data_IF_502841913076
#
_entry.id   IF_502841913076
#
_cell.length_a   1.000
_cell.length_b   1.000
_cell.length_c   1.000
_cell.angle_alpha   90.00
_cell.angle_beta   90.00
_cell.angle_gamma   90.00
#
_symmetry.space_group_name_H-M   'P 1'
#
loop_
_entity.id
_entity.type
_entity.pdbx_description
1 polymer ?
#
# COMPACT_ATOMS: atom_id res chain seq x y z
N UNK A 1 34.27 24.59 -39.40
CA UNK A 1 33.29 25.76 -38.35
C UNK A 1 33.30 25.86 -36.84
N UNK A 2 33.71 26.13 -36.15
CA UNK A 2 33.64 25.26 -34.79
C UNK A 2 32.98 26.18 -34.08
N UNK A 3 32.04 25.66 -33.39
CA UNK A 3 30.72 25.86 -32.55
C UNK A 3 30.83 26.99 -31.64
N UNK A 4 32.60 27.12 -31.28
CA UNK A 4 32.81 28.08 -30.28
C UNK A 4 32.87 29.99 -31.15
N UNK A 5 33.34 29.34 -32.69
CA UNK A 5 33.30 30.77 -33.46
C UNK A 5 32.10 31.71 -33.84
N UNK A 6 31.05 30.57 -33.97
CA UNK A 6 29.55 31.13 -33.84
C UNK A 6 29.43 31.80 -32.50
N UNK A 7 29.75 31.81 -31.81
CA UNK A 7 29.30 32.41 -30.07
C UNK A 7 29.75 33.70 -30.10
N UNK A 8 31.40 33.48 -30.61
CA UNK A 8 32.16 34.74 -30.81
C UNK A 8 31.71 35.81 -31.47
N UNK A 9 31.30 35.65 -32.95
CA UNK A 9 30.92 36.57 -33.80
C UNK A 9 29.30 36.74 -33.50
N UNK A 10 28.46 36.25 -32.29
CA UNK A 10 27.19 36.74 -32.43
C UNK A 10 26.81 36.75 -30.71
N UNK A 11 27.27 37.85 -30.01
CA UNK A 11 26.84 37.66 -28.83
C UNK A 11 25.74 37.68 -28.28
N UNK A 12 24.63 38.27 -28.63
CA UNK A 12 23.63 37.83 -28.34
C UNK A 12 23.02 37.01 -28.24
N UNK A 13 23.46 35.59 -29.60
CA UNK A 13 22.80 34.62 -29.57
C UNK A 13 23.85 33.72 -28.24
N UNK A 14 24.83 33.93 -28.42
CA UNK A 14 25.25 33.47 -26.72
C UNK A 14 24.94 33.81 -25.44
N UNK A 15 24.07 34.92 -25.04
CA UNK A 15 23.20 35.74 -24.37
C UNK A 15 22.23 34.56 -23.83
N UNK A 16 21.28 35.06 -25.00
CA UNK A 16 20.18 34.05 -25.81
C UNK A 16 19.81 32.27 -24.77
N UNK A 17 21.35 31.78 -25.66
CA UNK A 17 21.39 30.27 -24.96
C UNK A 17 21.78 30.30 -23.64
N UNK A 18 22.72 31.16 -22.49
CA UNK A 18 22.94 30.87 -21.76
C UNK A 18 21.70 30.70 -20.73
N UNK A 19 20.69 32.35 -21.10
CA UNK A 19 19.41 32.74 -20.46
C UNK A 19 18.59 31.30 -20.58
N UNK A 20 18.19 30.39 -21.89
CA UNK A 20 17.60 29.58 -22.09
C UNK A 20 18.10 28.21 -21.01
N UNK A 21 19.89 28.49 -21.16
CA UNK A 21 20.16 27.09 -20.05
C UNK A 21 20.06 27.37 -18.85
N UNK A 22 20.30 28.47 -18.25
CA UNK A 22 19.86 28.78 -17.22
C UNK A 22 18.84 28.67 -16.45
N UNK A 23 17.49 29.07 -17.23
CA UNK A 23 15.94 28.79 -17.40
C UNK A 23 16.00 27.57 -17.21
N UNK A 24 15.88 26.60 -17.94
CA UNK A 24 16.14 25.51 -18.18
C UNK A 24 16.44 24.29 -16.63
N UNK A 25 17.42 24.92 -16.51
CA UNK A 25 18.64 24.52 -15.15
C UNK A 25 17.31 24.43 -13.86
N UNK A 26 16.66 25.74 -13.92
CA UNK A 26 15.83 26.29 -12.68
C UNK A 26 14.57 25.65 -12.37
N UNK A 27 14.00 24.88 -14.07
CA UNK A 27 12.87 24.26 -13.95
C UNK A 27 13.11 22.80 -13.17
N UNK A 28 13.89 22.41 -13.95
CA UNK A 28 14.58 21.11 -13.45
C UNK A 28 14.80 20.77 -11.88
N UNK A 29 15.57 22.02 -11.45
CA UNK A 29 15.91 21.96 -9.70
C UNK A 29 14.29 22.20 -9.25
N UNK A 30 13.50 22.99 -9.32
CA UNK A 30 11.84 22.79 -8.93
C UNK A 30 11.09 21.38 -9.37
N UNK A 31 11.69 20.74 -10.21
CA UNK A 31 10.86 19.82 -10.66
C UNK A 31 11.56 18.33 -9.61
N UNK A 32 12.68 18.34 -9.37
CA UNK A 32 13.19 17.51 -8.38
C UNK A 32 12.53 17.24 -7.23
N UNK A 33 12.01 15.69 -7.15
CA UNK A 33 11.61 15.33 -5.89
C UNK A 33 12.62 15.13 -4.91
N UNK A 34 12.95 16.54 -4.10
CA UNK A 34 13.93 15.83 -2.89
C UNK A 34 13.36 15.11 -1.83
N UNK A 35 13.74 13.78 -1.63
CA UNK A 35 13.04 12.89 -0.35
C UNK A 35 14.17 12.58 -0.10
N UNK A 36 14.14 12.67 1.15
CA UNK A 36 15.36 12.06 2.22
C UNK A 36 15.26 10.96 2.73
N UNK A 37 14.72 9.93 2.25
CA UNK A 37 14.14 8.74 2.43
C UNK A 37 13.50 7.90 0.68
N UNK A 38 14.38 6.67 0.65
CA UNK A 38 13.48 6.31 -0.72
C UNK A 38 12.32 5.18 -0.70
N UNK A 39 11.56 5.75 -0.92
CA UNK A 39 10.11 5.70 -0.72
C UNK A 39 9.98 3.77 -0.68
N UNK A 40 10.17 2.97 0.88
CA UNK A 40 9.76 1.77 0.83
C UNK A 40 8.32 1.82 1.40
N UNK A 41 7.20 2.16 0.33
CA UNK A 41 6.13 1.83 1.21
C UNK A 41 5.78 0.25 0.65
N UNK A 42 5.57 -0.71 1.87
CA UNK A 42 5.02 -2.07 1.84
C UNK A 42 3.82 -1.78 2.09
N UNK A 43 2.99 -2.43 0.79
CA UNK A 43 1.20 -2.50 0.72
C UNK A 43 1.46 -3.72 1.25
N UNK A 44 0.30 -3.61 2.66
CA UNK A 44 -0.37 -4.66 3.02
C UNK A 44 -1.77 -4.48 2.60
N UNK A 45 -2.28 -5.81 2.13
CA UNK A 45 -3.87 -6.10 2.06
C UNK A 45 -4.10 -7.40 3.27
N UNK A 46 -4.84 -7.28 3.69
CA UNK A 46 -5.45 -7.93 5.06
C UNK A 46 -6.97 -8.22 4.04
N UNK A 47 -7.22 -9.84 3.98
CA UNK A 47 -8.64 -10.03 3.99
C UNK A 47 -9.06 -11.02 5.09
N UNK A 48 -10.46 -10.69 5.58
CA UNK A 48 -10.40 -11.23 7.02
C UNK A 48 -12.39 -11.69 6.52
N UNK A 49 -12.30 -12.85 7.05
CA UNK A 49 -13.51 -13.58 6.69
C UNK A 49 -14.13 -14.36 7.58
N UNK A 50 -15.74 -13.94 8.10
CA UNK A 50 -15.77 -14.73 9.50
C UNK A 50 -16.80 -15.94 8.96
N UNK A 51 -16.73 -16.34 9.75
CA UNK A 51 -17.76 -17.90 10.07
C UNK A 51 -18.23 -18.54 11.40
N UNK A 52 -19.27 -17.70 11.83
CA UNK A 52 -20.22 -17.63 12.96
C UNK A 52 -20.10 -18.73 13.68
N UNK A 53 -19.73 -19.44 14.87
CA UNK A 53 -20.26 -20.69 15.16
C UNK A 53 -18.56 -21.81 14.96
N UNK A 54 -18.44 -21.62 13.87
CA UNK A 54 -17.21 -22.69 13.39
C UNK A 54 -16.01 -23.10 14.87
N UNK A 55 -15.15 -24.06 14.34
CA UNK A 55 -14.18 -24.03 15.25
C UNK A 55 -12.90 -23.59 14.13
N UNK A 56 -11.89 -23.55 14.90
CA UNK A 56 -10.42 -22.87 14.37
C UNK A 56 -10.10 -24.07 12.67
N UNK A 57 -10.24 -25.33 13.28
CA UNK A 57 -9.88 -26.19 12.24
C UNK A 57 -10.81 -26.17 11.02
N UNK A 58 -12.00 -25.64 11.31
CA UNK A 58 -13.16 -26.21 10.36
C UNK A 58 -12.97 -24.37 9.66
N UNK A 59 -12.86 -23.15 9.92
CA UNK A 59 -12.42 -22.15 9.68
C UNK A 59 -10.77 -22.63 8.80
N UNK A 60 -9.81 -23.08 9.00
CA UNK A 60 -9.08 -23.31 8.65
C UNK A 60 -8.77 -24.54 7.49
N UNK A 61 -9.78 -25.46 7.00
CA UNK A 61 -9.91 -26.03 6.29
C UNK A 61 -11.14 -25.57 5.53
N UNK A 62 -12.07 -24.85 5.73
CA UNK A 62 -12.91 -24.70 4.47
C UNK A 62 -12.83 -22.61 4.42
N UNK A 63 -12.35 -21.89 4.93
CA UNK A 63 -12.16 -20.96 4.75
C UNK A 63 -10.27 -20.13 4.19
N UNK A 64 -9.46 -20.48 5.25
CA UNK A 64 -8.51 -19.80 4.97
C UNK A 64 -7.44 -20.62 4.04
N UNK A 65 -7.61 -21.75 4.06
CA UNK A 65 -6.67 -22.74 3.06
C UNK A 65 -7.19 -22.66 1.76
N UNK A 66 -8.36 -22.17 1.39
CA UNK A 66 -9.45 -22.57 -0.01
C UNK A 66 -8.46 -20.50 -0.39
N UNK A 67 -8.71 -19.51 0.18
CA UNK A 67 -8.46 -18.02 0.22
C UNK A 67 -7.02 -17.98 -0.24
N UNK A 68 -6.17 -19.02 1.00
CA UNK A 68 -5.11 -18.22 1.06
C UNK A 68 -4.34 -19.19 -0.34
N UNK A 69 -4.71 -20.26 -1.12
CA UNK A 69 -3.91 -20.78 -2.18
C UNK A 69 -4.57 -19.49 -3.14
N UNK A 70 -5.95 -18.88 -3.63
CA UNK A 70 -6.20 -18.48 -4.36
C UNK A 70 -5.63 -17.26 -4.76
N UNK A 71 -4.77 -16.15 -3.33
CA UNK A 71 -4.43 -15.12 -3.14
C UNK A 71 -3.07 -15.81 -3.29
N UNK A 72 -2.50 -16.57 -2.92
CA UNK A 72 -0.49 -17.01 -3.45
C UNK A 72 -0.73 -17.35 -4.78
N UNK A 73 -1.63 -16.92 -5.58
CA UNK A 73 -1.55 -16.97 -7.62
C UNK A 73 -1.63 -15.55 -7.87
N UNK A 74 -1.73 -14.08 -7.05
CA UNK A 74 -1.70 -12.95 -7.22
C UNK A 74 -0.47 -12.72 -7.40
N UNK A 75 -0.20 -11.49 -8.48
CA UNK A 75 1.37 -10.80 -8.62
C UNK A 75 1.61 -10.13 -7.34
N UNK A 76 3.16 -10.30 -7.25
CA UNK A 76 3.68 -8.84 -6.48
C UNK A 76 3.18 -9.55 -5.06
N UNK A 77 3.08 -10.73 -4.48
CA UNK A 77 3.13 -11.12 -3.44
C UNK A 77 4.56 -11.67 -2.56
N UNK A 78 5.22 -10.70 -1.48
CA UNK A 78 6.46 -11.42 -1.52
C UNK A 78 6.45 -12.59 0.04
N UNK A 79 5.50 -12.22 0.91
CA UNK A 79 5.00 -13.83 1.57
C UNK A 79 3.72 -12.90 2.45
N UNK A 80 3.20 -13.95 2.38
CA UNK A 80 1.69 -14.68 3.28
C UNK A 80 1.44 -14.69 4.87
N UNK A 81 0.63 -14.06 5.88
CA UNK A 81 0.36 -14.65 7.33
C UNK A 81 -1.01 -15.08 6.61
N UNK A 82 -1.24 -16.97 7.34
CA UNK A 82 -2.59 -16.27 7.82
C UNK A 82 -3.21 -16.85 8.89
N UNK A 83 -3.94 -16.49 9.82
CA UNK A 83 -4.73 -16.64 11.02
C UNK A 83 -5.70 -17.63 11.09
N UNK A 84 -5.88 -18.30 11.89
CA UNK A 84 -7.68 -19.52 12.06
C UNK A 84 -7.94 -18.72 13.29
N UNK A 85 -8.80 -18.14 13.39
CA UNK A 85 -9.67 -18.27 15.25
C UNK A 85 -10.87 -18.69 14.69
N UNK A 86 -11.48 -19.16 15.93
CA UNK A 86 -12.66 -19.75 16.15
C UNK A 86 -13.97 -18.63 15.33
N UNK A 87 -14.31 -19.18 14.35
CA UNK A 87 -14.91 -17.74 13.41
C UNK A 87 -14.91 -17.01 13.00
N UNK A 88 -13.30 -16.60 12.70
CA UNK A 88 -12.45 -16.05 11.79
C UNK A 88 -11.16 -16.22 11.21
N UNK A 89 -11.14 -15.68 10.38
CA UNK A 89 -10.43 -15.68 9.10
C UNK A 89 -9.30 -14.63 8.91
N UNK A 90 -8.37 -14.61 9.24
CA UNK A 90 -7.45 -13.43 8.69
C UNK A 90 -6.05 -13.76 7.62
N UNK A 91 -5.71 -13.07 6.75
CA UNK A 91 -5.15 -13.74 5.58
C UNK A 91 -4.41 -12.20 5.14
N UNK A 92 -2.92 -12.15 5.46
CA UNK A 92 -2.19 -10.58 5.19
C UNK A 92 -1.67 -11.04 4.16
N UNK A 93 -1.75 -10.34 3.18
CA UNK A 93 -0.48 -10.19 2.09
C UNK A 93 0.05 -9.64 2.13
N UNK A 94 1.37 -9.67 1.88
CA UNK A 94 2.73 -8.67 2.10
C UNK A 94 2.96 -8.75 0.95
N UNK A 95 3.12 -6.85 -0.01
CA UNK A 95 3.09 -7.30 -1.40
C UNK A 95 4.50 -7.01 -1.27
N UNK A 96 5.39 -6.61 -2.59
CA UNK A 96 6.63 -6.52 -2.87
C UNK A 96 6.99 -4.91 -2.64
N UNK A 97 8.14 -4.54 -2.73
CA UNK A 97 8.58 -3.01 -2.20
C UNK A 97 8.20 -1.93 -3.55
N UNK A 98 7.01 -0.97 -3.34
CA UNK A 98 6.92 -0.04 -4.08
C UNK A 98 5.87 -0.64 -5.43
N UNK A 99 4.91 -1.83 -4.72
CA UNK A 99 4.19 -2.51 -5.78
C UNK A 99 2.86 -1.37 -5.91
N UNK A 100 2.13 -1.05 -6.93
CA UNK A 100 0.96 -0.23 -6.60
C UNK A 100 -0.13 -1.09 -5.83
N UNK A 101 -0.43 -0.19 -4.90
CA UNK A 101 -1.44 -0.74 -3.83
C UNK A 101 -2.88 -1.14 -4.74
N UNK A 102 -3.24 -0.75 -5.64
CA UNK A 102 -4.84 -0.25 -6.03
C UNK A 102 -4.43 -1.10 -6.94
N UNK A 103 -3.52 -2.16 -7.71
CA UNK A 103 -3.44 -3.12 -8.71
C UNK A 103 -3.31 -4.40 -7.69
N UNK A 104 -2.82 -4.11 -6.81
CA UNK A 104 -2.76 -5.17 -5.34
C UNK A 104 -3.84 -5.81 -4.85
N UNK A 105 -4.76 -4.54 -4.75
CA UNK A 105 -6.17 -5.06 -4.31
C UNK A 105 -7.17 -5.29 -5.23
N UNK A 106 -7.37 -4.80 -6.01
CA UNK A 106 -8.02 -5.22 -7.30
C UNK A 106 -7.87 -6.80 -7.85
N UNK A 107 -6.40 -7.12 -7.80
CA UNK A 107 -6.00 -8.36 -8.27
C UNK A 107 -6.33 -9.50 -7.15
N UNK A 108 -6.44 -9.48 -5.78
CA UNK A 108 -6.26 -9.75 -4.70
C UNK A 108 -7.82 -10.20 -4.52
N UNK A 109 -8.68 -8.86 -4.92
CA UNK A 109 -10.32 -8.80 -5.27
C UNK A 109 -10.94 -10.08 -6.25
N UNK A 110 -10.39 -9.72 -7.17
CA UNK A 110 -10.40 -10.97 -8.46
C UNK A 110 -10.38 -12.21 -7.82
N UNK A 111 -9.32 -13.04 -7.06
CA UNK A 111 -8.82 -13.67 -6.86
C UNK A 111 -9.71 -14.73 -5.98
N UNK A 112 -10.01 -13.89 -4.82
CA UNK A 112 -11.04 -14.04 -3.62
C UNK A 112 -12.69 -14.25 -3.81
N UNK A 113 -13.06 -13.17 -5.13
CA UNK A 113 -13.89 -13.05 -6.04
C UNK A 113 -14.54 -14.90 -6.34
N UNK A 114 -13.43 -15.27 -7.26
CA UNK A 114 -13.24 -16.75 -7.84
C UNK A 114 -13.67 -17.75 -6.79
N UNK A 115 -13.64 -18.01 -5.44
CA UNK A 115 -12.90 -19.02 -4.53
C UNK A 115 -14.95 -18.33 -3.85
N UNK A 116 -15.68 -17.32 -4.22
CA UNK A 116 -16.93 -17.13 -3.56
C UNK A 116 -17.09 -18.86 -3.34
N UNK A 117 -17.99 -19.22 -4.70
CA UNK A 117 -18.43 -20.45 -5.13
C UNK A 117 -18.30 -21.90 -4.03
N UNK A 118 -16.44 -21.69 -3.38
CA UNK A 118 -15.89 -22.79 -3.05
C UNK A 118 -16.00 -22.41 -1.53
N UNK A 119 -16.41 -21.35 -0.61
CA UNK A 119 -16.75 -20.99 0.49
C UNK A 119 -18.13 -21.76 0.95
N UNK A 120 -18.17 -21.81 1.84
CA UNK A 120 -19.45 -22.36 3.18
C UNK A 120 -20.74 -21.42 2.93
N UNK A 121 -21.87 -21.37 2.51
CA UNK A 121 -23.12 -20.25 2.34
C UNK A 121 -23.06 -19.61 3.78
N UNK A 122 -22.74 -20.44 4.66
CA UNK A 122 -23.28 -19.79 6.24
C UNK A 122 -21.79 -18.89 6.66
N UNK A 123 -21.16 -18.51 5.61
CA UNK A 123 -19.92 -17.78 5.60
C UNK A 123 -19.81 -16.36 5.46
N UNK A 124 -19.71 -15.51 5.53
CA UNK A 124 -19.63 -13.95 5.57
C UNK A 124 -19.15 -14.03 4.57
N UNK A 125 -19.24 -12.62 3.37
CA UNK A 125 -18.27 -12.23 2.70
C UNK A 125 -16.65 -11.96 2.93
N UNK A 126 -15.94 -11.90 2.05
CA UNK A 126 -14.66 -11.89 2.42
C UNK A 126 -14.66 -10.45 2.77
N UNK A 127 -14.01 -9.55 3.70
CA UNK A 127 -13.83 -8.52 3.55
C UNK A 127 -12.51 -7.95 3.22
N UNK A 128 -11.86 -6.81 1.96
CA UNK A 128 -10.31 -6.67 1.89
C UNK A 128 -10.31 -5.51 2.09
N UNK A 129 -9.73 -5.04 2.91
CA UNK A 129 -8.79 -3.36 3.13
C UNK A 129 -7.24 -3.68 2.96
N UNK A 130 -6.43 -2.66 2.90
CA UNK A 130 -5.15 -2.22 2.34
C UNK A 130 -4.91 -1.05 2.85
N UNK A 131 -3.41 -1.48 3.38
CA UNK A 131 -3.04 -0.58 4.27
C UNK A 131 -1.36 -0.43 3.59
N UNK A 132 -0.92 1.12 3.23
CA UNK A 132 0.17 1.17 2.74
C UNK A 132 0.50 2.39 3.69
N UNK A 133 2.07 1.75 3.81
CA UNK A 133 3.14 2.44 4.56
C UNK A 133 3.37 1.57 5.88
N UNK A 134 4.38 2.08 6.58
CA UNK A 134 4.88 1.86 7.99
C UNK A 134 4.05 2.38 9.02
N UNK A 135 2.59 1.98 9.62
CA UNK A 135 1.64 2.53 10.55
C UNK A 135 2.56 2.58 11.73
N UNK A 136 3.76 3.50 11.69
CA UNK A 136 4.51 4.50 12.78
C UNK A 136 3.30 5.10 13.21
N UNK A 137 2.56 5.56 14.57
CA UNK A 137 1.68 6.23 15.14
C UNK A 137 2.42 7.59 14.97
N UNK A 138 2.78 9.00 14.22
CA UNK A 138 3.14 9.57 14.47
C UNK A 138 2.73 10.57 15.16
N UNK A 139 2.09 10.67 15.91
CA UNK A 139 1.77 11.23 17.40
C UNK A 139 0.78 9.89 18.39
N UNK A 140 1.62 9.89 19.55
CA UNK A 140 0.64 9.48 20.95
C UNK A 140 0.30 10.52 21.52
N UNK A 141 -1.20 10.97 21.82
CA UNK A 141 -2.31 11.85 22.43
C UNK A 141 -2.51 10.90 24.06
N UNK A 142 -2.30 11.21 25.04
CA UNK A 142 -2.67 10.73 26.51
C UNK A 142 -3.64 11.92 26.70
N UNK A 143 -4.79 11.31 26.77
CA UNK A 143 -5.73 12.47 27.44
C UNK A 143 -5.62 11.66 29.49
N UNK A 144 -5.55 12.94 30.00
CA UNK A 144 -5.79 12.95 31.46
C UNK A 144 -6.39 13.89 32.16
N UNK A 145 -7.67 13.10 33.36
CA UNK A 145 -8.06 14.14 33.87
C UNK A 145 -8.21 13.49 35.33
N UNK A 146 -8.13 14.43 36.00
CA UNK A 146 -8.29 13.83 38.11
C UNK A 146 -9.21 14.04 38.45
N UNK A 147 -10.32 14.52 37.62
CA UNK A 147 -11.94 15.06 37.89
C UNK A 147 -13.16 13.73 36.78
N UNK A 148 -12.62 13.42 35.66
CA UNK A 148 -13.69 12.33 35.36
C UNK A 148 -13.25 11.29 34.77
N UNK A 149 -14.24 10.38 34.78
CA UNK A 149 -13.87 8.67 34.58
C UNK A 149 -13.21 8.53 33.23
N UNK A 150 -12.37 7.57 33.03
CA UNK A 150 -12.13 6.97 31.69
C UNK A 150 -13.50 6.92 30.81
N UNK A 151 -14.65 6.23 31.03
CA UNK A 151 -15.61 6.20 30.20
C UNK A 151 -15.99 7.76 29.52
N UNK A 152 -16.15 8.52 30.72
CA UNK A 152 -16.50 10.17 30.41
C UNK A 152 -15.61 11.07 29.16
N UNK A 153 -14.94 10.64 29.43
CA UNK A 153 -13.25 11.29 28.73
C UNK A 153 -13.64 10.30 26.82
N UNK A 154 -14.19 9.97 26.94
CA UNK A 154 -14.36 8.83 25.34
C UNK A 154 -16.10 9.17 24.44
N UNK A 155 -16.99 9.87 25.38
CA UNK A 155 -18.18 10.67 24.71
C UNK A 155 -17.50 11.72 24.35
#
# INVERSE_FOLDING_TARGET
>A
MNLTDVFIHRPVLASVVSLMILVLGLRSIQSLELRQYPKTENTLVTVTTTYPGASSELVKGFITTPLQQAIAEADGIDFMKASSKQGASVIEAYMELNYDPNAAVAEIQAKVASQRNVLPEEANDPVIDSQTGNPLALMYLAFYSETMSPPEMTD
#
